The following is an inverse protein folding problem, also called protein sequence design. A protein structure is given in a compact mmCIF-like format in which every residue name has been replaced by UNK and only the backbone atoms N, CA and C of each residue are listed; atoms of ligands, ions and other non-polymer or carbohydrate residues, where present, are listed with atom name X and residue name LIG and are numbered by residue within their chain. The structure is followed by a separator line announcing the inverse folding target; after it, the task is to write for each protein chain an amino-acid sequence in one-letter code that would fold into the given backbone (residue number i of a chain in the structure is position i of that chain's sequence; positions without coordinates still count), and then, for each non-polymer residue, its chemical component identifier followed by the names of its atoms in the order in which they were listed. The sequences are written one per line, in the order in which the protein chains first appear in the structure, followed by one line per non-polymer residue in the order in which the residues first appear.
data_IF_634937661503
#
_entry.id   IF_634937661503
#
_cell.length_a   1.000
_cell.length_b   1.000
_cell.length_c   1.000
_cell.angle_alpha   90.00
_cell.angle_beta   90.00
_cell.angle_gamma   90.00
#
_symmetry.space_group_name_H-M   'P 1'
#
loop_
_entity.id
_entity.type
_entity.pdbx_description
1 polymer ?
#
# COMPACT_ATOMS: atom_id res chain seq x y z
N UNK A 1 0.54 19.90 -4.49
CA UNK A 1 -0.15 18.75 -4.91
C UNK A 1 1.56 17.48 -4.73
N UNK A 2 1.30 16.61 -3.85
CA UNK A 2 2.23 15.04 -4.56
C UNK A 2 1.82 14.46 -5.83
N UNK A 3 2.72 14.11 -6.40
CA UNK A 3 2.61 12.95 -7.95
C UNK A 3 2.68 11.89 -7.32
N UNK A 4 1.97 10.63 -7.30
CA UNK A 4 2.25 9.37 -7.15
C UNK A 4 3.94 9.19 -7.52
N UNK A 5 4.61 8.62 -6.98
CA UNK A 5 5.71 7.53 -7.17
C UNK A 5 5.59 6.29 -7.27
N UNK A 6 6.03 5.43 -7.60
CA UNK A 6 5.82 3.54 -8.21
C UNK A 6 7.95 3.00 -8.01
N UNK A 7 7.55 2.13 -7.19
CA UNK A 7 9.03 1.18 -7.27
C UNK A 7 8.35 -0.29 -7.47
N UNK A 8 9.58 -1.13 -7.64
CA UNK A 8 9.29 -2.17 -7.97
C UNK A 8 9.60 -2.93 -9.50
N UNK A 9 9.02 -4.12 -9.92
CA UNK A 9 9.33 -4.77 -11.06
C UNK A 9 7.92 -4.13 -12.06
N UNK A 10 8.56 -4.25 -13.42
CA UNK A 10 7.65 -3.99 -14.96
C UNK A 10 7.94 -4.78 -15.96
N UNK A 11 6.89 -5.98 -16.40
CA UNK A 11 7.02 -6.36 -17.33
C UNK A 11 7.79 -5.86 -18.72
N UNK A 12 7.52 -4.82 -18.82
CA UNK A 12 8.90 -4.16 -19.81
C UNK A 12 10.12 -3.98 -19.88
N UNK A 13 10.77 -3.89 -18.45
CA UNK A 13 11.82 -3.50 -17.86
C UNK A 13 12.34 -4.28 -17.28
N UNK A 14 14.05 -4.44 -17.44
CA UNK A 14 14.46 -5.77 -17.38
C UNK A 14 14.80 -5.48 -16.20
N UNK A 15 15.06 -4.13 -15.30
CA UNK A 15 15.82 -4.26 -14.07
C UNK A 15 14.52 -3.33 -12.97
N UNK A 16 14.97 -3.43 -11.63
CA UNK A 16 13.73 -2.60 -11.20
C UNK A 16 13.98 -1.00 -11.87
N UNK A 17 12.36 -0.65 -11.04
CA UNK A 17 12.06 1.04 -11.44
C UNK A 17 11.54 1.53 -10.42
N UNK A 18 11.92 3.11 -10.89
CA UNK A 18 11.68 3.77 -9.00
C UNK A 18 11.60 4.89 -10.12
N UNK A 19 10.28 5.85 -9.58
CA UNK A 19 10.29 7.36 -9.93
C UNK A 19 9.57 7.93 -8.78
N UNK A 20 9.30 9.08 -8.36
CA UNK A 20 8.82 9.94 -6.97
C UNK A 20 8.68 9.33 -5.78
N UNK A 21 9.45 8.39 -5.76
CA UNK A 21 9.73 7.93 -3.90
C UNK A 21 11.09 8.57 -3.17
N UNK A 22 10.91 8.53 -2.26
CA UNK A 22 12.36 9.06 -1.70
C UNK A 22 13.09 7.42 -1.40
N UNK A 23 14.23 7.35 -0.99
CA UNK A 23 14.78 6.24 -0.21
C UNK A 23 14.29 6.10 1.18
N UNK A 24 14.10 7.06 1.80
CA UNK A 24 13.83 6.83 3.18
C UNK A 24 12.04 5.71 3.05
N UNK A 25 11.18 6.02 2.54
CA UNK A 25 10.51 4.85 2.07
C UNK A 25 11.09 3.84 1.46
N UNK A 26 11.70 3.80 0.24
CA UNK A 26 11.57 3.07 -0.65
C UNK A 26 13.02 1.93 0.09
N UNK A 27 13.84 1.99 0.90
CA UNK A 27 14.72 1.46 1.86
C UNK A 27 13.78 0.06 2.60
N UNK A 28 12.80 0.89 3.19
CA UNK A 28 12.63 -0.60 4.42
C UNK A 28 10.93 -1.09 3.26
N UNK A 29 10.59 -0.93 2.83
CA UNK A 29 9.60 -1.20 1.75
C UNK A 29 10.29 -2.24 0.96
N UNK A 30 11.49 -2.04 0.02
CA UNK A 30 11.86 -2.97 -0.53
C UNK A 30 12.57 -4.08 0.49
N UNK A 31 13.06 -3.76 1.38
CA UNK A 31 13.51 -4.90 2.61
C UNK A 31 12.61 -5.89 3.15
N UNK A 32 11.13 -5.22 3.23
CA UNK A 32 10.47 -5.67 3.90
C UNK A 32 10.03 -6.97 2.96
N UNK A 33 9.39 -6.23 1.40
CA UNK A 33 8.58 -6.98 -0.02
C UNK A 33 9.42 -8.70 0.06
N UNK A 34 11.14 -7.83 0.14
CA UNK A 34 12.45 -8.94 -0.19
C UNK A 34 12.32 -10.04 0.96
N UNK A 35 12.35 -9.78 2.00
CA UNK A 35 12.16 -10.85 3.14
C UNK A 35 10.48 -11.65 2.96
N UNK A 36 9.68 -11.00 2.70
CA UNK A 36 8.04 -11.71 2.27
C UNK A 36 8.49 -12.96 1.42
N UNK A 37 8.85 -12.17 0.22
CA UNK A 37 9.19 -13.16 -1.23
C UNK A 37 10.17 -14.20 -1.04
N UNK A 38 10.55 -14.14 -0.01
CA UNK A 38 11.86 -14.93 0.80
C UNK A 38 11.10 -16.01 1.70
N UNK A 39 10.51 -15.59 2.55
CA UNK A 39 10.13 -16.82 3.44
C UNK A 39 8.70 -17.43 2.96
N UNK A 40 7.94 -16.58 2.03
CA UNK A 40 6.65 -17.41 1.14
C UNK A 40 7.30 -18.11 0.32
N UNK A 41 8.99 -18.60 -0.36
CA UNK A 41 9.44 -19.98 -0.54
C UNK A 41 9.06 -20.58 -0.06
N UNK A 42 8.31 -21.33 1.38
CA UNK A 42 8.18 -22.23 1.79
C UNK A 42 7.26 -22.97 1.95
N UNK A 43 6.09 -22.16 0.81
CA UNK A 43 4.67 -22.58 -0.17
C UNK A 43 5.44 -23.77 -1.00
N UNK A 44 6.87 -24.37 -1.27
CA UNK A 44 7.53 -24.76 -2.36
C UNK A 44 6.45 -24.96 -4.00
N UNK A 45 6.27 -25.88 -4.11
CA UNK A 45 5.49 -25.67 -5.78
C UNK A 45 4.32 -25.01 -6.11
N UNK A 46 3.71 -24.47 -4.83
CA UNK A 46 2.54 -23.74 -4.74
C UNK A 46 2.55 -22.26 -4.99
N UNK A 47 3.50 -22.02 -4.75
CA UNK A 47 4.44 -20.54 -4.79
C UNK A 47 3.72 -20.07 -5.27
N UNK A 48 4.32 -20.59 -6.88
CA UNK A 48 3.79 -19.62 -8.03
C UNK A 48 2.27 -19.04 -8.98
N UNK A 49 1.84 -20.41 -7.67
CA UNK A 49 0.42 -20.25 -8.39
C UNK A 49 -0.14 -18.66 -7.32
N UNK A 50 0.22 -19.42 -5.62
CA UNK A 50 -0.30 -18.46 -5.00
C UNK A 50 -0.38 -16.83 -5.51
N UNK A 51 1.36 -16.66 -5.65
CA UNK A 51 1.75 -15.14 -6.15
C UNK A 51 1.07 -14.34 -7.39
N UNK A 52 0.82 -15.27 -8.19
CA UNK A 52 0.37 -14.76 -9.80
C UNK A 52 -1.37 -14.99 -9.54
N UNK A 53 -2.31 -15.16 -8.78
CA UNK A 53 -3.98 -15.04 -8.04
C UNK A 53 -3.87 -14.19 -6.72
N UNK A 54 -2.51 -13.66 -6.81
CA UNK A 54 -2.96 -12.89 -4.96
C UNK A 54 -3.29 -11.39 -5.47
N UNK A 55 -4.17 -10.49 -4.64
CA UNK A 55 -5.30 -9.77 -5.07
C UNK A 55 -3.97 -8.47 -5.01
N UNK A 56 -4.41 -7.43 -6.32
CA UNK A 56 -4.53 -5.86 -5.91
C UNK A 56 -4.36 -5.57 -4.30
N UNK A 57 -3.56 -5.12 -3.57
CA UNK A 57 -3.66 -4.50 -2.02
C UNK A 57 -3.53 -3.37 -2.28
N UNK A 58 -4.81 -2.60 -1.78
CA UNK A 58 -4.75 -0.95 -1.20
C UNK A 58 -4.28 -1.07 0.07
N UNK A 59 -3.10 0.00 0.50
CA UNK A 59 -2.57 0.00 1.90
C UNK A 59 -2.71 1.50 2.15
N UNK A 60 -2.64 1.79 3.67
CA UNK A 60 -2.15 3.07 4.29
C UNK A 60 -0.95 2.56 5.15
N UNK A 61 -0.06 2.97 5.36
CA UNK A 61 1.15 3.19 6.23
C UNK A 61 1.03 4.15 7.30
N UNK A 62 1.09 4.32 8.64
CA UNK A 62 1.42 5.34 8.99
C UNK A 62 2.69 5.78 9.58
N UNK A 63 2.51 7.07 9.80
CA UNK A 63 3.68 7.92 9.73
C UNK A 63 4.68 7.04 10.65
N UNK A 64 6.19 6.75 10.19
CA UNK A 64 7.52 5.87 11.00
C UNK A 64 7.12 4.25 10.39
N UNK A 65 5.87 4.00 10.04
CA UNK A 65 5.95 2.15 9.43
C UNK A 65 7.04 2.21 8.43
N UNK A 66 6.93 2.89 7.33
CA UNK A 66 7.98 2.81 5.82
C UNK A 66 8.60 4.60 5.33
N UNK A 67 8.99 4.80 6.61
CA UNK A 67 10.04 6.15 6.95
C UNK A 67 8.96 6.96 7.62
N UNK A 68 8.89 8.31 7.73
CA UNK A 68 8.72 9.51 8.48
C UNK A 68 7.09 10.21 7.89
N UNK A 69 6.75 10.04 6.97
CA UNK A 69 5.94 10.31 6.01
C UNK A 69 4.59 8.90 6.08
N UNK A 70 3.59 9.51 6.40
CA UNK A 70 2.52 8.69 6.11
C UNK A 70 1.91 8.14 4.18
N UNK A 71 2.13 6.98 4.25
CA UNK A 71 2.05 6.54 2.66
C UNK A 71 0.26 5.50 2.30
N UNK A 72 0.08 5.77 1.15
CA UNK A 72 -1.08 5.38 0.65
C UNK A 72 -0.77 4.61 -0.74
N UNK A 73 -1.22 4.07 -0.83
CA UNK A 73 -1.45 3.61 -2.30
C UNK A 73 -1.94 2.15 -2.68
N UNK A 74 -0.95 1.31 -3.59
CA UNK A 74 -1.48 -0.40 -4.09
C UNK A 74 -0.48 -0.80 -4.63
N UNK A 75 -0.45 -2.21 -3.97
CA UNK A 75 0.85 -3.31 -4.17
C UNK A 75 0.23 -4.49 -5.28
N UNK A 76 0.86 -4.62 -6.09
CA UNK A 76 0.05 -5.49 -7.00
C UNK A 76 1.28 -6.53 -7.09
N UNK A 77 1.08 -7.92 -7.52
CA UNK A 77 2.59 -9.44 -7.77
C UNK A 77 2.56 -8.83 -9.14
N UNK A 78 3.70 -8.60 -9.45
CA UNK A 78 4.60 -8.88 -10.98
C UNK A 78 6.26 -9.22 -11.20
N UNK A 79 6.04 -8.80 -12.53
CA UNK A 79 7.33 -9.78 -13.06
C UNK A 79 8.10 -8.63 -13.60
N UNK A 80 9.53 -8.86 -14.15
CA UNK A 80 10.20 -8.03 -14.72
C UNK A 80 10.10 -9.37 -16.44
N UNK A 81 11.31 -8.33 -17.21
CA UNK A 81 11.01 -8.77 -18.28
C UNK A 81 12.05 -10.08 -18.76
N UNK A 82 12.29 -10.41 -17.85
CA UNK A 82 13.81 -11.70 -17.36
C UNK A 82 12.77 -12.39 -17.12
N UNK A 83 11.94 -12.56 -16.65
CA UNK A 83 10.66 -13.32 -15.12
C UNK A 83 11.20 -13.18 -13.76
N UNK A 84 12.08 -12.28 -13.41
CA UNK A 84 12.21 -12.89 -11.89
C UNK A 84 11.03 -12.04 -11.13
N UNK A 85 10.07 -12.41 -10.26
CA UNK A 85 9.11 -11.80 -9.51
C UNK A 85 9.73 -11.12 -8.28
N UNK A 86 8.59 -9.79 -8.43
CA UNK A 86 8.74 -8.87 -7.21
C UNK A 86 7.38 -7.90 -7.94
N UNK A 87 6.46 -7.46 -6.42
CA UNK A 87 5.91 -6.58 -6.41
C UNK A 87 6.25 -5.67 -7.06
N UNK A 88 4.93 -4.70 -7.93
CA UNK A 88 4.83 -3.50 -8.16
C UNK A 88 4.19 -2.46 -7.70
N UNK A 89 4.75 -1.72 -6.74
CA UNK A 89 3.87 -0.61 -5.94
C UNK A 89 4.04 0.60 -6.49
N UNK A 90 2.25 1.18 -6.45
CA UNK A 90 2.17 2.98 -6.59
C UNK A 90 1.96 3.30 -5.28
N UNK A 91 2.83 4.55 -4.71
CA UNK A 91 2.53 4.75 -4.05
C UNK A 91 2.09 6.71 -3.73
N UNK A 92 2.00 7.09 -2.52
CA UNK A 92 1.68 9.29 -2.85
C UNK A 92 1.83 9.11 -1.27
N UNK A 93 3.18 9.96 -0.99
CA UNK A 93 3.39 10.03 0.62
C UNK A 93 2.85 11.31 1.26
N UNK A 94 1.88 11.25 2.18
CA UNK A 94 0.80 12.25 2.87
C UNK A 94 1.39 13.75 2.97
N UNK A 95 1.42 14.62 3.11
CA UNK A 95 1.74 16.06 3.80
C UNK A 95 0.97 15.57 5.48
N UNK A 96 2.28 15.93 6.22
CA UNK A 96 1.97 15.90 7.74
C UNK A 96 0.92 16.36 7.98
N UNK A 97 0.22 17.28 7.68
CA UNK A 97 -1.53 17.79 7.95
C UNK A 97 -2.40 17.15 7.29
N UNK A 98 -2.15 15.89 6.81
CA UNK A 98 -2.88 14.84 6.07
C UNK A 98 -3.31 14.12 6.97
N UNK A 99 -4.99 13.77 7.10
CA UNK A 99 -5.30 12.67 7.74
C UNK A 99 -5.73 11.39 7.00
N UNK A 100 -4.73 10.43 7.24
CA UNK A 100 -4.74 9.45 6.77
C UNK A 100 -5.55 8.11 6.65
N UNK A 101 -6.78 8.31 7.60
CA UNK A 101 -7.96 7.67 7.64
C UNK A 101 -9.02 8.03 7.06
N UNK A 102 -9.23 9.57 6.72
CA UNK A 102 -10.08 9.78 5.82
C UNK A 102 -9.67 9.38 4.05
N UNK A 103 -8.66 9.03 3.63
CA UNK A 103 -8.34 8.33 2.94
C UNK A 103 -8.67 7.12 2.97
N UNK A 104 -8.76 6.36 3.69
CA UNK A 104 -8.85 5.11 3.87
C UNK A 104 -10.31 5.07 4.25
N UNK A 105 -11.32 5.83 4.63
CA UNK A 105 -12.39 5.47 4.88
C UNK A 105 -13.17 6.58 3.72
N UNK A 106 -12.23 6.68 2.65
CA UNK A 106 -12.85 7.90 1.10
C UNK A 106 -13.55 7.22 0.29
N UNK A 107 -13.32 7.83 -0.58
CA UNK A 107 -13.74 7.25 -2.15
C UNK A 107 -12.86 6.48 -3.00
N UNK A 108 -12.87 5.56 -3.38
CA UNK A 108 -12.43 4.61 -3.85
C UNK A 108 -11.84 4.70 -5.18
N UNK A 109 -12.39 5.89 -5.62
CA UNK A 109 -12.13 6.42 -7.20
C UNK A 109 -10.89 6.09 -7.47
N UNK A 110 -9.51 6.82 -6.47
CA UNK A 110 -8.08 7.00 -7.09
C UNK A 110 -7.93 5.41 -6.94
N UNK A 111 -7.97 4.89 -6.28
CA UNK A 111 -7.89 3.57 -6.04
C UNK A 111 -7.66 2.45 -7.10
N UNK A 112 -9.24 2.88 -7.52
CA UNK A 112 -9.45 2.01 -8.68
C UNK A 112 -8.64 2.70 -10.22
N UNK A 113 -8.65 3.71 -10.35
CA UNK A 113 -7.78 4.16 -11.44
C UNK A 113 -6.16 3.89 -10.89
N UNK A 114 -5.70 3.54 -9.77
CA UNK A 114 -4.50 3.18 -9.63
C UNK A 114 -4.13 1.37 -10.17
N UNK A 115 -5.05 0.84 -9.49
CA UNK A 115 -5.34 -0.46 -9.53
C UNK A 115 -5.54 -0.81 -11.21
N UNK A 116 -6.19 0.08 -12.15
CA UNK A 116 -6.31 -0.21 -13.41
C UNK A 116 -5.01 0.27 -14.22
N UNK A 117 -4.25 0.92 -13.61
CA UNK A 117 -3.06 1.50 -14.24
C UNK A 117 -1.81 0.53 -13.88
N UNK A 118 -2.02 -0.26 -12.89
CA UNK A 118 -0.93 -1.24 -12.54
C UNK A 118 -1.56 -2.58 -13.11
N UNK A 119 -2.39 -2.81 -13.22
CA UNK A 119 -3.30 -4.00 -14.46
C UNK A 119 -2.44 -3.90 -15.91
N UNK A 120 -2.93 -2.49 -16.59
CA UNK A 120 -2.35 -2.12 -17.50
C UNK A 120 -0.71 -2.35 -17.87
N UNK A 121 0.05 -2.65 -16.92
CA UNK A 121 1.60 -2.76 -17.25
C UNK A 121 1.91 -4.45 -17.40
N UNK A 122 0.67 -4.81 -16.88
CA UNK A 122 0.80 -6.70 -17.78
C UNK A 122 0.27 -6.53 -18.98
N UNK A 123 -0.20 -5.75 -20.06
CA UNK A 123 -0.30 -6.23 -21.00
C UNK A 123 0.87 -5.84 -21.97
N UNK A 124 0.93 -6.81 -23.02
CA UNK A 124 2.61 -6.88 -23.97
C UNK A 124 2.65 -6.16 -24.62
N UNK A 125 1.60 -4.54 -24.92
CA UNK A 125 1.84 -3.48 -25.19
C UNK A 125 2.13 -2.13 -24.13
N UNK A 126 2.23 -2.69 -23.32
CA UNK A 126 2.23 -1.67 -21.75
C UNK A 126 4.39 -0.66 -22.03
N UNK A 127 3.53 0.50 -21.92
CA UNK A 127 4.76 0.76 -22.25
C UNK A 127 5.22 1.78 -20.27
N UNK A 128 6.30 1.87 -20.31
CA UNK A 128 6.70 2.76 -18.95
C UNK A 128 6.34 3.87 -18.95
N UNK A 129 6.62 4.56 -20.07
CA UNK A 129 6.54 6.25 -20.47
C UNK A 129 5.07 6.52 -20.13
N UNK A 130 4.34 5.60 -21.19
CA UNK A 130 2.50 5.71 -20.62
C UNK A 130 1.93 5.15 -19.26
N UNK A 131 2.61 4.01 -18.54
CA UNK A 131 2.60 4.10 -17.17
C UNK A 131 2.62 5.41 -16.08
N UNK A 132 3.93 6.03 -16.26
CA UNK A 132 4.23 6.85 -15.68
C UNK A 132 3.80 8.58 -16.13
N UNK A 133 3.00 8.68 -17.28
CA UNK A 133 2.28 10.04 -17.80
C UNK A 133 0.60 9.07 -17.44
N UNK A 134 0.46 8.44 -17.03
CA UNK A 134 -1.19 8.12 -16.34
C UNK A 134 -0.99 8.41 -14.89
N UNK A 135 0.02 7.65 -14.30
CA UNK A 135 0.00 8.22 -12.74
C UNK A 135 0.18 9.85 -12.62
N UNK A 136 1.11 10.43 -13.64
CA UNK A 136 1.45 12.46 -13.42
C UNK A 136 -0.26 12.91 -13.72
N UNK A 137 -1.05 12.16 -14.87
CA UNK A 137 -1.92 12.55 -14.92
C UNK A 137 -3.26 12.38 -14.08
N UNK A 138 -3.34 11.56 -12.85
CA UNK A 138 -4.10 10.49 -11.79
C UNK A 138 -4.12 11.77 -10.80
N UNK A 139 -2.55 12.06 -10.19
CA UNK A 139 -2.53 13.08 -9.48
C UNK A 139 -2.67 12.09 -7.82
N UNK A 140 -3.16 12.65 -6.90
CA UNK A 140 -2.93 12.46 -5.40
C UNK A 140 -4.52 12.11 -4.99
N UNK A 141 -4.56 11.20 -4.50
CA UNK A 141 -6.25 10.96 -3.32
C UNK A 141 -6.39 12.30 -2.46
N UNK A 142 -8.08 12.63 -3.33
CA UNK A 142 -8.07 13.46 -1.98
C UNK A 142 -8.29 12.78 -0.22
N UNK A 143 -8.04 14.31 0.34
CA UNK A 143 -7.73 13.15 2.33
C UNK A 143 -8.09 15.13 2.72
N UNK A 144 -8.42 14.58 4.12
CA UNK A 144 -9.19 15.85 4.66
C UNK A 144 -8.01 16.05 6.17
N UNK A 145 -7.91 17.19 5.86
CA UNK A 145 -6.89 17.53 7.56
C UNK A 145 -6.95 17.24 8.24
N UNK A 146 -5.72 16.92 8.96
CA UNK A 146 -5.66 16.01 10.81
C UNK A 146 -6.27 17.37 11.64
N UNK A 147 -7.23 16.45 12.63
CA UNK A 147 -7.72 17.26 13.52
C UNK A 147 -6.94 17.86 14.69
N UNK A 148 -6.49 18.81 14.83
CA UNK A 148 -6.06 19.54 15.51
C UNK A 148 -5.49 18.95 17.37
N UNK A 149 -4.61 18.96 17.61
CA UNK A 149 -4.66 17.46 19.12
C UNK A 149 -3.85 18.20 19.97
N UNK A 150 -3.38 17.76 21.06
CA UNK A 150 -2.60 18.25 22.09
C UNK A 150 -2.26 16.75 22.48
N UNK A 151 -1.12 16.45 23.54
CA UNK A 151 -0.58 15.55 24.72
C UNK A 151 -0.80 16.55 25.78
N UNK A 152 -1.49 15.82 27.22
CA UNK A 152 -1.01 16.41 28.68
C UNK A 152 -1.56 15.65 29.29
N UNK A 153 -0.95 15.36 30.30
CA UNK A 153 -0.95 14.41 31.57
C UNK A 153 -0.96 12.76 30.78
N UNK A 154 -0.63 12.65 29.97
CA UNK A 154 -0.57 11.00 29.48
C UNK A 154 -1.84 10.95 28.61
N UNK A 155 -2.63 11.80 28.31
CA UNK A 155 -4.32 12.18 27.53
C UNK A 155 -3.69 12.61 26.05
N UNK A 156 -4.16 12.08 25.53
CA UNK A 156 -4.52 12.94 24.09
C UNK A 156 -5.79 13.58 23.92
N UNK A 157 -5.92 15.08 23.63
CA UNK A 157 -6.71 15.96 23.52
C UNK A 157 -6.96 15.90 22.12
N UNK A 158 -8.29 15.69 21.76
CA UNK A 158 -8.83 16.27 20.07
C UNK A 158 -9.92 17.23 20.63
N UNK A 159 -9.81 18.34 19.36
CA UNK A 159 -10.69 19.74 18.91
C UNK A 159 -12.15 18.54 18.32
N UNK A 160 -12.64 17.84 19.15
CA UNK A 160 -13.83 17.33 18.38
C UNK A 160 -14.71 16.72 19.10
N UNK A 161 -15.75 17.92 19.08
CA UNK A 161 -17.07 18.03 20.10
C UNK A 161 -18.07 17.13 19.58
N UNK A 162 -18.45 17.26 18.58
CA UNK A 162 -19.41 16.35 17.74
C UNK A 162 -19.16 14.78 17.67
N UNK A 163 -20.23 14.01 17.10
CA UNK A 163 -20.07 12.44 17.18
C UNK A 163 -19.43 12.36 15.92
N UNK A 164 -19.38 13.11 14.92
CA UNK A 164 -18.71 12.72 13.83
C UNK A 164 -17.31 13.02 14.04
N UNK A 165 -16.42 14.06 14.50
CA UNK A 165 -15.60 14.81 14.56
C UNK A 165 -15.18 13.49 15.67
N UNK A 166 -15.43 13.41 16.71
CA UNK A 166 -15.05 12.07 17.38
C UNK A 166 -14.63 11.17 16.90
N UNK A 167 -15.50 10.04 16.06
CA UNK A 167 -14.97 9.33 15.11
C UNK A 167 -13.99 9.03 13.94
N UNK A 168 -13.69 10.62 13.52
CA UNK A 168 -12.80 10.75 12.74
C UNK A 168 -11.83 10.76 13.41
N UNK A 169 -11.28 11.08 14.73
CA UNK A 169 -10.43 11.21 15.58
C UNK A 169 -10.34 9.72 16.09
N UNK A 170 -11.09 9.19 16.54
CA UNK A 170 -10.67 7.57 16.89
C UNK A 170 -9.86 6.72 15.60
N UNK A 171 -10.29 7.07 14.67
CA UNK A 171 -10.32 6.97 13.19
C UNK A 171 -8.54 7.01 12.86
N UNK A 172 -8.20 8.28 13.32
CA UNK A 172 -7.09 8.71 13.10
C UNK A 172 -5.55 8.12 13.93
N UNK A 173 -6.24 7.75 15.29
CA UNK A 173 -5.51 7.00 15.77
C UNK A 173 -5.44 5.53 15.81
N UNK A 174 -6.54 4.97 15.06
CA UNK A 174 -6.18 3.41 14.54
C UNK A 174 -5.53 3.54 13.17
N UNK A 175 -4.59 4.46 12.99
CA UNK A 175 -3.99 4.56 11.73
C UNK A 175 -2.20 4.73 12.79
N UNK A 176 -2.37 5.44 13.74
CA UNK A 176 -0.61 5.90 13.86
C UNK A 176 0.09 4.27 14.46
N UNK A 177 1.06 4.50 13.72
CA UNK A 177 2.44 3.28 13.42
C UNK A 177 1.54 2.01 13.13
N UNK A 178 0.45 2.54 12.35
CA UNK A 178 0.27 0.79 11.79
C UNK A 178 0.12 1.18 10.34
N UNK A 179 0.10 -0.10 9.75
CA UNK A 179 -0.78 -0.76 8.48
C UNK A 179 -2.03 -1.33 8.28
N UNK A 180 -2.30 -0.38 7.29
CA UNK A 180 -4.10 -0.51 7.06
C UNK A 180 -3.83 -1.40 5.61
N UNK A 181 -4.81 -2.60 5.26
CA UNK A 181 -4.56 -3.18 4.04
C UNK A 181 -5.93 -3.54 3.81
N UNK A 182 -6.29 -3.03 2.49
CA UNK A 182 -8.12 -3.41 2.22
C UNK A 182 -7.48 -3.54 0.07
N UNK A 183 -9.17 -4.07 -0.30
CA UNK A 183 -9.12 -4.73 -1.87
C UNK A 183 -10.11 -5.26 -1.73
N UNK A 184 -10.56 -5.70 -3.20
CA UNK A 184 -11.43 -6.47 -3.87
C UNK A 184 -11.23 -7.92 -3.52
N UNK A 185 -10.21 -8.45 -3.02
CA UNK A 185 -9.70 -9.87 -3.31
C UNK A 185 -9.49 -10.40 -4.07
N UNK A 186 -10.01 -11.74 -4.10
CA UNK A 186 -9.53 -12.71 -4.95
C UNK A 186 -10.03 -13.94 -5.11
N UNK A 187 -10.11 -14.73 -5.74
CA UNK A 187 -10.44 -16.58 -5.44
C UNK A 187 -10.59 -17.15 -4.26
N UNK A 188 -8.84 -16.53 -3.84
CA UNK A 188 -8.73 -17.07 -2.59
C UNK A 188 -8.82 -16.31 -1.28
N UNK A 189 -8.93 -14.89 -1.52
CA UNK A 189 -9.13 -13.93 -0.08
C UNK A 189 -10.58 -13.37 -0.41
N UNK A 190 -11.45 -13.52 0.46
CA UNK A 190 -12.56 -12.39 0.74
C UNK A 190 -12.14 -10.92 0.89
N UNK A 191 -12.91 -9.92 0.01
CA UNK A 191 -12.53 -8.39 0.98
C UNK A 191 -12.74 -8.74 1.84
N UNK A 192 -11.73 -7.68 2.11
CA UNK A 192 -11.83 -7.21 3.87
C UNK A 192 -11.07 -6.06 4.44
N UNK A 193 -11.29 -5.29 5.39
CA UNK A 193 -9.71 -4.26 5.85
C UNK A 193 -8.97 -5.08 6.55
N UNK A 194 -8.08 -5.44 6.50
CA UNK A 194 -6.82 -5.62 7.68
C UNK A 194 -6.04 -4.91 8.21
N UNK A 195 -5.67 -4.92 9.37
CA UNK A 195 -4.66 -3.76 10.47
C UNK A 195 -3.66 -4.81 11.02
N UNK A 196 -2.35 -4.09 10.93
CA UNK A 196 -0.98 -4.81 11.66
C UNK A 196 -0.70 -3.95 12.82
N UNK A 197 0.37 -3.69 13.53
CA UNK A 197 0.85 -2.68 14.15
C UNK A 197 2.40 -3.06 13.27
N UNK A 198 3.01 -1.83 12.77
CA UNK A 198 3.74 -2.07 11.77
C UNK A 198 3.64 -2.29 10.34
N UNK A 199 4.37 -3.31 10.00
CA UNK A 199 4.35 -3.89 8.89
C UNK A 199 4.29 -5.38 8.71
N UNK A 200 2.90 -5.72 8.33
CA UNK A 200 3.05 -7.30 8.81
C UNK A 200 4.71 -8.23 8.41
N UNK A 201 4.59 -9.33 9.56
CA UNK A 201 6.13 -9.72 9.71
C UNK A 201 5.96 -10.80 8.72
N UNK A 202 7.52 -10.66 7.98
CA UNK A 202 7.67 -11.19 7.01
C UNK A 202 6.79 -12.76 6.78
N UNK A 203 7.28 -13.67 8.18
CA UNK A 203 6.36 -14.93 8.38
C UNK A 203 5.55 -15.25 7.98
N UNK A 204 4.67 -14.03 8.07
CA UNK A 204 3.00 -14.46 7.54
C UNK A 204 3.31 -13.79 6.23
N UNK A 205 3.76 -13.33 5.62
CA UNK A 205 3.34 -12.55 4.05
C UNK A 205 2.73 -13.55 3.54
N UNK A 206 3.01 -14.45 3.22
CA UNK A 206 2.24 -15.89 2.39
C UNK A 206 0.57 -16.14 3.33
N UNK A 207 0.61 -16.14 4.14
CA UNK A 207 -0.79 -15.55 4.59
C UNK A 207 -1.79 -14.61 4.54
N UNK A 208 -1.17 -13.99 4.75
CA UNK A 208 -1.42 -12.21 4.48
C UNK A 208 -1.48 -11.58 2.77
N UNK A 209 -0.48 -11.78 2.19
CA UNK A 209 -0.64 -11.25 1.16
C UNK A 209 -1.36 -12.02 -0.46
N UNK A 210 -0.93 -13.75 0.26
CA UNK A 210 -1.21 -14.57 -0.56
C UNK A 210 -2.24 -15.61 -0.64
N UNK A 211 -2.96 -15.03 0.81
CA UNK A 211 -4.35 -15.47 0.78
C UNK A 211 -4.31 -17.35 1.31
N UNK A 212 -2.99 -17.35 1.98
CA UNK A 212 -3.07 -19.07 2.51
C UNK A 212 -3.89 -18.70 4.10
N UNK A 213 -5.32 -19.21 4.42
CA UNK A 213 -5.50 -19.31 6.05
C UNK A 213 -4.62 -20.03 6.29
N UNK A 214 -4.15 -19.01 7.75
CA UNK A 214 -3.03 -19.57 8.82
C UNK A 214 -4.41 -20.24 9.38
N UNK A 215 -4.58 -22.28 9.59
CA UNK A 215 -5.10 -22.85 10.82
C UNK A 215 -4.84 -22.10 11.85
N UNK A 216 -5.88 -21.14 12.21
CA UNK A 216 -5.74 -20.53 13.70
C UNK A 216 -6.25 -21.59 14.58
#
# INVERSE_FOLDING_TARGET
MSTPGFYGKLASRGDFVSRGLPQSFIGPWDSWLAAGLLASQSLGDRWLDAYLVSPLWRFMLGPGVCGPQAAVGVVMPSIDRVGRYFPLTVAVLLDHDADPASVVGGSDVWFEQVEQLLLSTLSVEASFEAFGAGLETLGSPAYLPRAPSSRFAGLHRFDATDPKARMTALAELACEGASLWWGQGSERIAPALLRCQGLPAAADFAQFLLGQEGVV
#
